data_IF_392105165887
#
_entry.id   IF_392105165887
#
_cell.length_a   1.000
_cell.length_b   1.000
_cell.length_c   1.000
_cell.angle_alpha   90.00
_cell.angle_beta   90.00
_cell.angle_gamma   90.00
#
_symmetry.space_group_name_H-M   'P 1'
#
loop_
_entity.id
_entity.type
_entity.pdbx_description
1 polymer ?
#
# COMPACT_ATOMS: atom_id res chain seq x y z
N UNK A 1 8.74 -0.70 -13.78
CA UNK A 1 7.24 -1.55 -13.45
C UNK A 1 6.36 0.05 -13.13
N UNK A 2 6.78 1.37 -12.46
CA UNK A 2 5.84 2.31 -12.54
C UNK A 2 5.44 3.05 -13.85
N UNK A 3 5.76 3.11 -14.81
CA UNK A 3 5.40 3.48 -16.21
C UNK A 3 3.89 3.02 -16.46
N UNK A 4 4.04 1.32 -15.91
CA UNK A 4 2.58 0.91 -16.78
C UNK A 4 1.58 1.26 -16.00
N UNK A 5 1.51 1.56 -14.72
CA UNK A 5 0.48 2.01 -14.12
C UNK A 5 -0.39 3.10 -14.30
N UNK A 6 0.23 4.16 -15.08
CA UNK A 6 -0.09 5.55 -15.50
C UNK A 6 -0.58 5.26 -16.78
N UNK A 7 -0.49 4.39 -17.91
CA UNK A 7 -1.05 4.24 -19.02
C UNK A 7 -2.47 3.22 -19.06
N UNK A 8 -2.82 2.61 -17.62
CA UNK A 8 -4.18 2.51 -17.48
C UNK A 8 -5.51 3.44 -17.05
N UNK A 9 -4.62 4.52 -17.33
CA UNK A 9 -5.82 5.74 -16.47
C UNK A 9 -6.80 5.89 -17.87
N UNK A 10 -6.01 6.42 -18.81
CA UNK A 10 -6.69 6.45 -19.86
C UNK A 10 -7.77 5.41 -20.66
N UNK A 11 -6.99 4.40 -20.48
CA UNK A 11 -7.68 3.07 -20.80
C UNK A 11 -9.56 2.77 -20.40
N UNK A 12 -8.84 2.64 -18.64
CA UNK A 12 -9.90 2.90 -17.90
C UNK A 12 -11.46 3.98 -18.31
N UNK A 13 -11.00 5.13 -18.51
CA UNK A 13 -12.37 6.17 -18.66
C UNK A 13 -12.78 5.86 -20.15
N UNK A 14 -12.16 5.79 -21.12
CA UNK A 14 -12.48 5.09 -22.39
C UNK A 14 -13.25 3.57 -22.16
N UNK A 15 -12.88 2.83 -21.57
CA UNK A 15 -14.25 2.15 -20.78
C UNK A 15 -15.48 2.64 -20.18
N UNK A 16 -15.36 3.36 -19.51
CA UNK A 16 -16.40 4.08 -19.08
C UNK A 16 -17.33 4.79 -19.87
N UNK A 17 -16.26 5.43 -20.76
CA UNK A 17 -16.91 6.44 -22.08
C UNK A 17 -17.94 5.57 -23.00
N UNK A 18 -16.90 4.45 -23.63
CA UNK A 18 -17.80 3.76 -24.54
C UNK A 18 -18.84 2.58 -24.31
N UNK A 19 -18.94 2.65 -22.71
CA UNK A 19 -20.10 2.11 -21.88
C UNK A 19 -21.43 2.92 -21.78
N UNK A 20 -20.65 3.92 -21.70
CA UNK A 20 -21.84 5.20 -21.38
C UNK A 20 -22.11 5.52 -22.71
N UNK A 21 -21.81 5.34 -23.88
CA UNK A 21 -22.17 5.95 -25.33
C UNK A 21 -23.14 4.76 -25.70
N UNK A 22 -22.79 3.48 -25.50
CA UNK A 22 -23.51 2.41 -25.94
C UNK A 22 -24.85 2.74 -24.91
N UNK A 23 -25.04 2.76 -23.86
CA UNK A 23 -26.10 2.83 -22.94
C UNK A 23 -27.05 3.87 -23.53
N UNK A 24 -26.58 4.43 -24.20
CA UNK A 24 -27.59 5.84 -24.61
C UNK A 24 -27.71 5.11 -26.09
N UNK A 25 -26.85 4.83 -26.99
CA UNK A 25 -27.52 4.13 -28.25
C UNK A 25 -28.19 3.29 -28.39
N UNK A 26 -28.15 2.49 -27.51
CA UNK A 26 -29.14 1.04 -27.57
C UNK A 26 -29.67 0.80 -26.66
N UNK A 27 -30.63 2.29 -25.95
CA UNK A 27 -31.94 2.86 -25.81
C UNK A 27 -32.19 1.86 -24.23
N UNK A 28 -31.05 1.38 -23.50
CA UNK A 28 -31.14 0.65 -22.56
C UNK A 28 -32.45 1.01 -21.65
N UNK A 29 -33.76 -0.05 -21.74
CA UNK A 29 -34.80 1.02 -21.26
C UNK A 29 -34.97 1.63 -19.26
N UNK A 30 -33.39 1.44 -18.87
CA UNK A 30 -32.98 2.14 -17.37
C UNK A 30 -32.43 3.17 -17.33
N UNK A 31 -32.85 4.26 -17.34
CA UNK A 31 -32.33 5.88 -17.03
C UNK A 31 -31.47 5.54 -15.64
N UNK A 32 -31.51 4.70 -15.67
CA UNK A 32 -30.79 4.43 -14.02
C UNK A 32 -29.28 4.09 -14.45
N UNK A 33 -28.80 2.98 -15.72
CA UNK A 33 -27.67 2.85 -16.30
C UNK A 33 -26.68 3.62 -16.81
N UNK A 34 -26.86 4.73 -17.92
CA UNK A 34 -26.27 6.27 -17.76
C UNK A 34 -25.76 6.76 -16.54
N UNK A 35 -26.66 6.98 -15.55
CA UNK A 35 -26.86 7.69 -14.54
C UNK A 35 -25.51 6.88 -13.43
N UNK A 36 -25.58 5.48 -13.18
CA UNK A 36 -24.26 4.87 -13.01
C UNK A 36 -23.07 5.05 -13.50
N UNK A 37 -22.76 4.79 -14.86
CA UNK A 37 -21.82 5.37 -15.92
C UNK A 37 -21.11 6.47 -15.57
N UNK A 38 -22.16 7.71 -15.45
CA UNK A 38 -21.84 8.78 -15.48
C UNK A 38 -21.40 9.23 -14.16
N UNK A 39 -21.59 9.01 -13.00
CA UNK A 39 -21.24 8.48 -11.42
C UNK A 39 -19.53 8.18 -11.54
N UNK A 40 -19.49 6.89 -12.05
CA UNK A 40 -18.32 5.96 -12.35
C UNK A 40 -17.06 7.19 -13.05
N UNK A 41 -17.63 7.89 -14.44
CA UNK A 41 -17.23 8.55 -14.83
C UNK A 41 -16.09 9.48 -13.89
N UNK A 42 -16.83 10.33 -13.54
CA UNK A 42 -16.94 11.27 -12.31
C UNK A 42 -15.64 10.46 -11.42
N UNK A 43 -15.91 9.78 -10.80
CA UNK A 43 -15.10 9.35 -9.47
C UNK A 43 -14.11 8.84 -10.44
N UNK A 44 -13.66 8.13 -10.61
CA UNK A 44 -12.31 7.73 -11.83
C UNK A 44 -10.83 8.84 -12.01
N UNK A 45 -11.53 9.64 -11.77
CA UNK A 45 -10.57 11.07 -11.37
C UNK A 45 -10.03 11.20 -10.77
N UNK A 46 -10.36 10.34 -9.23
CA UNK A 46 -10.24 10.80 -7.79
C UNK A 46 -9.97 9.40 -7.38
N UNK A 47 -9.99 8.46 -7.61
CA UNK A 47 -10.33 6.95 -6.77
C UNK A 47 -10.09 5.92 -7.60
N UNK A 48 -9.35 5.26 -7.14
CA UNK A 48 -9.28 3.54 -7.83
C UNK A 48 -10.50 3.03 -8.68
N UNK A 49 -10.21 1.66 -9.22
CA UNK A 49 -10.92 1.26 -9.80
C UNK A 49 -12.17 0.45 -9.36
N UNK A 50 -11.93 -0.09 -8.27
CA UNK A 50 -12.39 -0.56 -7.06
C UNK A 50 -13.44 -0.21 -6.64
N UNK A 51 -12.94 0.96 -6.09
CA UNK A 51 -13.60 2.17 -5.13
C UNK A 51 -15.02 2.37 -6.17
N UNK A 52 -14.86 3.36 -7.16
CA UNK A 52 -15.54 4.10 -8.45
C UNK A 52 -16.48 3.34 -8.57
N UNK A 53 -16.10 1.80 -9.27
CA UNK A 53 -17.39 0.88 -9.35
C UNK A 53 -17.64 0.12 -8.57
N UNK A 54 -17.58 -0.10 -7.30
CA UNK A 54 -18.49 -1.10 -6.54
C UNK A 54 -18.64 -0.11 -4.64
N UNK A 55 -18.55 1.25 -5.12
CA UNK A 55 -18.64 2.23 -4.11
C UNK A 55 -19.20 2.94 -4.04
N UNK A 56 -18.43 3.93 -4.57
CA UNK A 56 -19.29 5.53 -5.22
C UNK A 56 -20.00 5.70 -5.96
N UNK A 57 -19.74 4.75 -7.36
CA UNK A 57 -20.65 4.70 -8.48
C UNK A 57 -22.07 4.13 -7.87
N UNK A 58 -22.11 3.13 -7.14
CA UNK A 58 -23.65 2.93 -6.74
C UNK A 58 -23.96 3.10 -6.03
N UNK A 59 -23.47 4.37 -5.19
CA UNK A 59 -23.94 5.32 -3.51
C UNK A 59 -24.47 6.30 -4.71
N UNK A 60 -24.08 6.91 -5.00
CA UNK A 60 -24.44 7.95 -6.20
C UNK A 60 -25.41 7.86 -6.76
N UNK A 61 -25.59 6.46 -7.22
CA UNK A 61 -26.61 6.22 -8.96
C UNK A 61 -28.08 6.19 -7.02
N UNK A 62 -27.84 5.30 -5.84
CA UNK A 62 -29.05 5.09 -5.02
C UNK A 62 -29.39 6.45 -4.97
N UNK A 63 -28.52 7.25 -4.63
CA UNK A 63 -28.78 8.55 -4.01
C UNK A 63 -29.37 9.64 -5.57
N UNK A 64 -28.97 9.40 -6.09
CA UNK A 64 -30.03 10.38 -7.85
C UNK A 64 -31.14 9.61 -8.09
N UNK A 65 -30.94 8.44 -7.55
CA UNK A 65 -32.57 7.99 -8.48
C UNK A 65 -33.49 7.98 -7.10
N UNK A 66 -33.07 7.87 -5.58
CA UNK A 66 -34.12 8.57 -4.84
C UNK A 66 -35.09 9.73 -4.86
N UNK A 67 -33.91 10.92 -5.40
CA UNK A 67 -33.92 11.96 -5.58
C UNK A 67 -34.96 12.70 -7.01
N UNK A 68 -34.69 11.33 -7.65
CA UNK A 68 -34.76 12.20 -9.66
C UNK A 68 -36.17 11.11 -9.55
N UNK A 69 -36.19 9.77 -9.39
CA UNK A 69 -37.43 8.96 -9.50
C UNK A 69 -37.42 8.07 -8.41
N UNK A 70 -37.43 8.69 -7.09
CA UNK A 70 -38.07 8.63 -5.97
C UNK A 70 -39.75 7.88 -6.14
N UNK A 71 -40.63 8.26 -6.91
CA UNK A 71 -41.94 8.31 -7.03
C UNK A 71 -42.12 6.79 -8.37
N UNK A 72 -41.05 7.05 -9.05
CA UNK A 72 -41.26 5.55 -10.10
C UNK A 72 -40.39 4.32 -9.42
N UNK A 73 -39.76 4.37 -8.73
CA UNK A 73 -39.43 3.27 -8.04
C UNK A 73 -40.17 2.56 -7.27
N UNK A 74 -40.85 2.45 -7.05
CA UNK A 74 -42.59 1.91 -6.46
C UNK A 74 -43.42 1.49 -7.81
N UNK A 75 -43.37 1.93 -8.45
CA UNK A 75 -44.13 1.74 -9.65
C UNK A 75 -43.86 1.35 -10.84
N UNK A 76 -42.86 0.79 -11.38
CA UNK A 76 -42.20 0.48 -12.21
C UNK A 76 -40.98 -0.53 -12.09
N UNK A 77 -41.11 -2.25 -11.74
CA UNK A 77 -40.83 -3.07 -11.24
C UNK A 77 -39.46 -3.37 -11.99
N UNK A 78 -39.15 -2.92 -13.34
CA UNK A 78 -37.94 -2.67 -13.91
C UNK A 78 -36.63 -1.82 -12.82
N UNK A 79 -37.13 -0.47 -12.44
CA UNK A 79 -36.50 0.39 -11.93
C UNK A 79 -36.75 -0.28 -10.05
N UNK A 80 -37.33 -1.07 -9.73
CA UNK A 80 -36.98 -1.64 -8.33
C UNK A 80 -35.66 -3.02 -8.78
N UNK A 81 -35.58 -3.48 -9.71
CA UNK A 81 -34.58 -4.51 -9.59
C UNK A 81 -33.26 -4.05 -9.90
N UNK A 82 -33.06 -2.86 -10.79
CA UNK A 82 -31.69 -1.99 -11.12
C UNK A 82 -31.62 -1.38 -9.62
N UNK A 83 -32.24 -0.90 -8.74
CA UNK A 83 -32.05 -0.53 -7.56
C UNK A 83 -31.54 -1.11 -6.72
N UNK A 84 -32.60 -2.43 -6.36
CA UNK A 84 -31.78 -3.40 -5.84
C UNK A 84 -30.32 -4.10 -6.05
N UNK A 85 -30.13 -4.12 -7.13
CA UNK A 85 -28.96 -4.51 -7.85
C UNK A 85 -27.55 -3.48 -7.58
N UNK A 86 -27.82 -2.30 -7.89
CA UNK A 86 -27.20 -1.41 -6.92
C UNK A 86 -27.18 -1.49 -5.45
N UNK A 87 -27.61 -1.58 -4.82
CA UNK A 87 -27.70 -2.04 -3.58
C UNK A 87 -26.91 -3.30 -3.12
N UNK A 88 -27.11 -4.19 -3.59
CA UNK A 88 -26.34 -5.74 -3.68
C UNK A 88 -24.61 -5.13 -4.39
N UNK A 89 -24.27 -3.92 -5.09
CA UNK A 89 -23.29 -4.26 -5.35
C UNK A 89 -22.52 -2.94 -4.55
N UNK A 90 -23.23 -2.23 -3.49
CA UNK A 90 -22.68 -1.42 -2.95
C UNK A 90 -22.62 -2.31 -1.15
N UNK A 91 -23.05 -3.30 -0.86
CA UNK A 91 -23.15 -4.26 0.22
C UNK A 91 -22.13 -5.30 -0.10
N UNK A 92 -21.82 -5.63 -1.62
CA UNK A 92 -20.51 -6.54 -2.06
C UNK A 92 -19.27 -5.65 -2.03
N UNK A 93 -19.28 -4.45 -2.34
CA UNK A 93 -17.95 -3.28 -2.10
C UNK A 93 -17.46 -3.36 -0.96
N UNK A 94 -18.49 -2.78 0.19
CA UNK A 94 -18.55 -2.69 1.16
C UNK A 94 -17.72 -3.67 2.08
N UNK A 95 -18.05 -5.09 1.75
CA UNK A 95 -18.11 -6.18 2.53
C UNK A 95 -16.41 -6.45 2.06
N UNK A 96 -16.06 -6.46 0.50
CA UNK A 96 -14.52 -6.65 0.71
C UNK A 96 -14.03 -5.59 0.85
N UNK A 97 -14.30 -4.42 0.39
CA UNK A 97 -13.41 -2.99 1.42
C UNK A 97 -13.38 -3.27 2.56
N UNK A 98 -13.77 -4.12 3.01
CA UNK A 98 -13.97 -3.98 4.59
C UNK A 98 -13.27 -5.45 5.49
N UNK A 99 -13.08 -6.56 4.58
CA UNK A 99 -12.13 -7.52 4.73
C UNK A 99 -10.77 -6.87 4.16
N UNK A 100 -10.56 -6.24 3.41
CA UNK A 100 -9.11 -6.03 2.79
C UNK A 100 -8.81 -4.75 4.14
N UNK A 101 -9.23 -3.91 4.25
CA UNK A 101 -9.01 -3.12 5.54
C UNK A 101 -9.54 -3.71 7.26
N UNK A 102 -9.33 -4.95 7.36
CA UNK A 102 -9.68 -5.54 8.23
C UNK A 102 -8.53 -6.13 8.62
N UNK A 103 -8.01 -7.04 7.14
CA UNK A 103 -6.41 -7.91 7.38
C UNK A 103 -5.55 -6.79 7.82
N UNK A 104 -5.75 -5.90 6.84
CA UNK A 104 -4.68 -4.65 6.64
C UNK A 104 -4.55 -4.12 8.36
N UNK A 105 -5.35 -3.82 9.38
CA UNK A 105 -5.76 -3.65 10.24
C UNK A 105 -5.05 -4.89 11.66
N UNK A 106 -5.44 -5.68 10.92
CA UNK A 106 -5.22 -6.99 12.23
C UNK A 106 -3.07 -7.37 11.84
N UNK A 107 -3.33 -7.39 10.83
CA UNK A 107 -1.68 -7.04 10.73
C UNK A 107 -0.57 -5.74 11.12
N UNK A 108 -1.48 -4.38 11.37
CA UNK A 108 -1.16 -3.49 12.04
C UNK A 108 -0.96 -4.11 13.28
N UNK A 109 -2.17 -4.45 14.18
CA UNK A 109 -2.15 -5.00 15.16
C UNK A 109 -1.39 -5.97 15.83
N UNK A 110 -0.66 -6.73 14.98
CA UNK A 110 0.33 -7.95 15.24
C UNK A 110 1.70 -6.75 15.47
N UNK A 111 2.20 -5.69 14.82
CA UNK A 111 2.84 -4.56 15.02
C UNK A 111 3.52 -4.54 16.70
N UNK A 112 2.25 -4.60 17.61
CA UNK A 112 2.80 -4.21 19.07
C UNK A 112 3.75 -5.49 19.79
N UNK A 113 2.88 -6.60 19.35
CA UNK A 113 3.53 -8.59 19.80
C UNK A 113 4.64 -8.34 19.16
N UNK A 114 5.37 -8.52 17.96
CA UNK A 114 6.62 -8.50 17.10
C UNK A 114 7.70 -7.34 17.84
N UNK A 115 6.96 -6.01 18.16
CA UNK A 115 7.66 -5.19 19.13
C UNK A 115 8.50 -5.53 20.16
N UNK A 116 7.90 -6.79 21.02
CA UNK A 116 8.83 -7.31 22.25
C UNK A 116 9.77 -8.53 22.15
N UNK A 117 9.86 -9.33 21.03
CA UNK A 117 10.41 -10.00 20.46
C UNK A 117 12.57 -9.71 19.92
N UNK A 118 12.64 -8.58 19.39
CA UNK A 118 13.69 -8.50 18.66
C UNK A 118 14.76 -7.94 19.45
N UNK A 119 15.55 -8.52 20.43
CA UNK A 119 16.87 -8.60 20.92
C UNK A 119 17.48 -9.26 20.48
N UNK A 120 18.36 -9.07 19.13
CA UNK A 120 19.74 -9.53 18.96
C UNK A 120 20.32 -8.72 17.65
N UNK A 121 21.69 -8.28 17.91
CA UNK A 121 21.95 -7.30 16.83
C UNK A 121 22.48 -7.65 15.93
N UNK A 122 22.57 -9.02 15.31
CA UNK A 122 22.88 -9.50 14.07
C UNK A 122 21.94 -9.97 13.83
N UNK A 123 22.25 -10.10 12.33
CA UNK A 123 21.54 -10.97 11.06
C UNK A 123 21.94 -11.98 11.02
N UNK A 124 21.12 -13.09 11.95
CA UNK A 124 20.94 -14.44 11.84
C UNK A 124 20.06 -15.08 10.64
N UNK A 125 20.27 -16.40 10.38
CA UNK A 125 19.74 -16.94 8.96
C UNK A 125 19.20 -18.67 9.48
N UNK A 126 17.99 -18.26 9.53
CA UNK A 126 17.15 -19.55 10.10
C UNK A 126 17.34 -20.71 8.45
N UNK A 127 18.55 -21.46 8.83
CA UNK A 127 19.04 -22.44 8.28
C UNK A 127 18.07 -23.80 8.07
N UNK A 128 16.93 -23.80 8.87
CA UNK A 128 16.00 -24.57 8.37
C UNK A 128 14.72 -23.58 7.32
N UNK A 129 14.93 -22.74 7.37
CA UNK A 129 13.80 -22.07 6.64
C UNK A 129 14.73 -21.68 5.30
N UNK A 130 15.68 -22.04 5.16
CA UNK A 130 16.70 -21.63 3.95
C UNK A 130 16.55 -22.97 3.28
N UNK A 131 17.02 -23.88 3.99
CA UNK A 131 16.43 -25.65 3.70
C UNK A 131 15.07 -25.77 2.83
N UNK A 132 14.21 -25.31 3.59
CA UNK A 132 12.70 -25.13 3.15
C UNK A 132 12.56 -24.56 1.96
N UNK A 133 12.80 -23.38 1.50
CA UNK A 133 13.00 -21.99 0.19
C UNK A 133 13.08 -23.05 -0.60
N UNK A 134 13.60 -24.24 -0.89
CA UNK A 134 14.13 -25.39 -2.29
C UNK A 134 14.71 -24.09 -3.51
N UNK A 135 15.59 -23.03 -2.98
CA UNK A 135 16.29 -22.07 -3.18
C UNK A 135 17.50 -23.25 -3.64
N UNK A 136 18.19 -22.56 -5.39
CA UNK A 136 19.55 -23.38 -5.36
C UNK A 136 20.92 -23.18 -4.41
N UNK A 137 21.98 -23.97 -4.16
CA UNK A 137 22.94 -23.15 -3.60
C UNK A 137 23.50 -21.63 -4.26
N UNK A 138 23.51 -21.29 -5.42
CA UNK A 138 23.82 -20.24 -5.57
C UNK A 138 22.57 -19.45 -5.19
N UNK A 139 21.51 -19.34 -5.80
CA UNK A 139 20.33 -18.17 -5.05
C UNK A 139 20.50 -18.24 -3.46
N UNK A 140 20.86 -19.09 -2.70
CA UNK A 140 21.05 -18.81 -1.26
C UNK A 140 22.26 -18.28 -0.87
N UNK A 141 23.45 -18.35 -1.54
CA UNK A 141 24.27 -17.83 -1.42
C UNK A 141 24.32 -16.32 -2.37
N UNK A 142 23.41 -16.24 -2.92
CA UNK A 142 23.43 -14.20 -3.66
C UNK A 142 22.16 -13.71 -2.64
N UNK A 143 21.30 -14.64 -2.12
CA UNK A 143 20.29 -14.04 -1.12
C UNK A 143 21.20 -13.76 0.59
N UNK A 144 22.02 -14.51 0.67
CA UNK A 144 22.95 -14.39 2.21
C UNK A 144 23.76 -12.94 1.85
N UNK A 145 24.50 -12.64 0.50
CA UNK A 145 24.88 -11.65 0.37
C UNK A 145 24.32 -10.44 -0.15
N UNK A 146 23.41 -10.67 -0.17
CA UNK A 146 22.51 -9.39 -0.33
C UNK A 146 21.71 -8.94 0.78
N UNK A 147 21.46 -9.94 1.44
CA UNK A 147 20.62 -9.69 2.79
C UNK A 147 21.59 -8.74 3.81
N UNK A 148 23.31 -9.34 3.50
CA UNK A 148 24.05 -8.63 4.81
C UNK A 148 24.38 -7.34 4.05
N UNK A 149 24.67 -7.06 3.05
CA UNK A 149 24.80 -6.02 2.27
C UNK A 149 23.81 -5.15 2.69
N UNK A 150 22.48 -5.29 2.61
CA UNK A 150 21.46 -3.93 2.79
C UNK A 150 21.33 -4.22 4.86
N UNK A 151 21.52 -5.47 5.12
CA UNK A 151 21.44 -5.16 7.13
C UNK A 151 22.51 -4.03 7.04
N UNK A 152 23.42 -3.98 6.22
CA UNK A 152 24.70 -2.79 7.26
C UNK A 152 23.95 -1.16 7.12
N UNK A 153 23.11 -1.27 6.13
CA UNK A 153 22.29 0.25 5.88
C UNK A 153 21.59 0.49 7.60
N UNK A 154 20.52 -1.07 8.16
CA UNK A 154 19.96 -0.89 9.03
C UNK A 154 21.04 -0.97 10.50
N UNK A 155 22.63 -2.03 10.42
CA UNK A 155 23.03 -1.42 11.45
C UNK A 155 23.57 0.33 11.84
N UNK A 156 23.92 1.04 10.15
CA UNK A 156 23.84 2.67 10.35
C UNK A 156 22.70 3.11 11.19
N UNK A 157 21.33 2.99 10.89
CA UNK A 157 20.29 4.00 11.07
C UNK A 157 20.35 3.73 12.95
N UNK A 158 20.24 2.23 13.46
CA UNK A 158 21.00 1.85 14.84
C UNK A 158 21.73 2.53 15.42
N UNK A 159 22.99 2.68 14.38
CA UNK A 159 24.03 3.38 15.56
C UNK A 159 23.85 5.07 15.37
N UNK A 160 23.06 5.55 14.72
CA UNK A 160 22.85 7.20 14.75
C UNK A 160 21.15 6.98 15.82
N UNK A 161 20.97 6.21 16.69
CA UNK A 161 19.08 5.79 16.91
C UNK A 161 19.21 7.04 18.46
N UNK A 162 19.87 7.08 18.75
CA UNK A 162 20.07 7.82 20.39
C UNK A 162 19.77 9.42 20.06
N UNK A 163 20.78 9.97 18.61
CA UNK A 163 20.77 11.40 17.38
C UNK A 163 19.04 11.73 17.10
N UNK A 164 18.80 10.16 16.14
CA UNK A 164 17.53 10.79 15.47
C UNK A 164 16.00 10.67 16.05
N UNK A 165 15.92 10.07 16.99
CA UNK A 165 14.59 9.51 18.05
C UNK A 165 14.27 10.97 18.40
N UNK A 166 15.02 12.00 18.58
CA UNK A 166 14.91 13.33 19.19
C UNK A 166 14.73 13.78 17.69
N UNK A 167 14.75 14.00 17.22
CA UNK A 167 15.12 14.69 15.15
C UNK A 167 13.73 14.17 14.91
N UNK A 168 13.15 13.00 14.79
CA UNK A 168 12.20 12.58 14.08
C UNK A 168 11.60 11.39 14.83
N UNK A 169 9.88 12.17 14.75
CA UNK A 169 9.20 11.35 16.13
C UNK A 169 9.01 9.68 15.49
N UNK A 170 8.57 9.51 14.26
CA UNK A 170 8.77 8.49 13.72
C UNK A 170 9.70 6.98 13.72
N UNK A 171 11.08 7.39 14.18
CA UNK A 171 12.19 7.21 13.74
C UNK A 171 12.56 5.62 14.67
N UNK A 172 12.03 5.29 15.86
CA UNK A 172 11.74 4.05 16.57
C UNK A 172 11.15 3.32 15.58
N UNK A 173 9.55 3.58 15.49
CA UNK A 173 9.06 2.79 15.26
C UNK A 173 9.42 2.55 13.55
N UNK A 174 10.26 3.32 12.40
CA UNK A 174 10.81 3.04 11.21
C UNK A 174 12.00 2.22 11.28
N UNK A 175 12.80 2.09 12.83
CA UNK A 175 13.83 1.24 12.39
C UNK A 175 13.38 0.13 12.88
N UNK A 176 12.02 -0.46 14.47
CA UNK A 176 11.37 -1.37 13.85
C UNK A 176 10.68 -2.27 12.83
N UNK A 177 10.10 -1.71 12.32
CA UNK A 177 9.65 -2.09 10.93
C UNK A 177 10.43 -2.61 10.11
N UNK A 178 11.93 -1.84 9.90
CA UNK A 178 12.50 -2.35 8.93
C UNK A 178 13.35 -3.37 9.13
N UNK A 179 13.63 -3.55 10.79
CA UNK A 179 13.90 -5.25 10.98
C UNK A 179 12.50 -5.94 11.25
N UNK A 180 11.37 -5.71 11.20
CA UNK A 180 10.73 -6.71 11.03
C UNK A 180 10.66 -7.22 9.23
N UNK A 181 11.12 -6.09 8.72
CA UNK A 181 11.29 -6.69 7.18
C UNK A 181 12.32 -7.86 6.72
N UNK A 182 13.58 -7.03 7.55
CA UNK A 182 14.55 -7.94 7.42
C UNK A 182 14.57 -9.55 8.06
N UNK A 183 13.52 -9.68 9.05
CA UNK A 183 13.29 -10.71 9.58
C UNK A 183 12.29 -11.90 9.21
N UNK A 184 11.30 -11.22 7.88
CA UNK A 184 10.51 -12.13 7.53
C UNK A 184 11.50 -12.44 5.75
N UNK A 185 12.06 -11.50 5.45
CA UNK A 185 13.11 -11.76 4.44
C UNK A 185 13.80 -13.12 4.47
N UNK A 186 14.45 -13.13 6.02
CA UNK A 186 15.55 -13.82 6.11
C UNK A 186 14.35 -15.52 6.18
N UNK A 187 13.43 -15.43 6.85
CA UNK A 187 12.23 -16.55 7.10
C UNK A 187 11.32 -17.01 5.74
N UNK A 188 11.65 -16.01 4.79
CA UNK A 188 10.64 -16.19 3.32
C UNK A 188 11.69 -15.51 2.28
N UNK A 189 13.14 -16.85 2.22
CA UNK A 189 14.00 -15.88 1.04
C UNK A 189 13.90 -16.03 -0.40
N UNK A 190 12.26 -16.43 -0.73
CA UNK A 190 12.03 -16.34 -1.99
C UNK A 190 10.96 -14.88 -2.59
N UNK A 191 10.80 -13.91 -1.19
CA UNK A 191 10.43 -12.83 -1.40
C UNK A 191 11.15 -11.78 -1.54
N UNK A 192 12.90 -12.18 -1.95
CA UNK A 192 13.69 -11.24 -2.10
C UNK A 192 13.23 -10.41 -3.49
N UNK A 193 12.97 -11.12 -4.08
CA UNK A 193 12.71 -10.66 -5.58
C UNK A 193 11.50 -9.36 -5.57
N UNK A 194 10.51 -9.67 -4.58
CA UNK A 194 9.19 -8.59 -4.30
C UNK A 194 9.79 -7.93 -3.91
N UNK A 195 10.40 -7.80 -3.36
CA UNK A 195 11.22 -6.93 -2.04
C UNK A 195 12.25 -5.79 -2.96
N UNK A 196 12.32 -5.29 -3.86
CA UNK A 196 13.07 -5.04 -4.39
C UNK A 196 13.29 -3.31 -4.68
N UNK A 197 11.72 -2.88 -4.31
CA UNK A 197 11.71 -1.38 -3.57
C UNK A 197 12.00 -1.24 -2.81
N UNK A 198 11.85 -1.82 -1.60
CA UNK A 198 12.40 -1.67 -0.04
C UNK A 198 14.12 -1.51 -0.21
N UNK A 199 14.67 -2.59 -1.08
CA UNK A 199 16.24 -3.07 -0.67
C UNK A 199 16.94 -1.79 -1.53
N UNK A 200 16.15 -1.63 -2.74
CA UNK A 200 17.21 -0.22 -3.72
C UNK A 200 16.63 0.84 -3.30
N UNK A 201 15.20 1.42 -3.19
CA UNK A 201 15.07 2.56 -3.24
C UNK A 201 15.00 2.58 -1.63
N UNK A 202 13.75 2.01 -1.04
CA UNK A 202 12.77 2.71 0.37
C UNK A 202 13.85 3.21 1.32
N UNK A 203 14.56 1.80 1.16
CA UNK A 203 15.91 1.35 2.48
C UNK A 203 16.87 2.61 2.11
N UNK A 204 17.52 2.82 0.92
CA UNK A 204 18.50 3.52 0.58
C UNK A 204 18.14 5.21 0.93
N UNK A 205 16.80 5.20 0.20
CA UNK A 205 16.45 6.96 0.37
C UNK A 205 16.23 7.64 1.55
N UNK A 206 15.90 6.17 2.89
CA UNK A 206 15.45 6.79 4.30
C UNK A 206 16.98 6.66 4.61
N UNK A 207 18.25 6.01 4.28
CA UNK A 207 19.46 6.35 4.77
C UNK A 207 19.91 7.32 4.48
N UNK A 208 19.71 7.40 3.00
CA UNK A 208 20.46 9.02 2.60
C UNK A 208 20.16 10.26 3.20
N UNK A 209 18.62 10.29 3.62
CA UNK A 209 17.87 11.20 4.20
C UNK A 209 18.60 11.53 5.70
N UNK A 210 18.80 9.83 6.27
CA UNK A 210 19.49 9.97 7.94
C UNK A 210 20.50 10.77 7.79
N UNK A 211 21.41 10.44 7.27
CA UNK A 211 23.35 10.58 6.94
C UNK A 211 23.04 11.82 6.93
N UNK A 212 21.77 12.78 5.96
CA UNK A 212 22.38 14.19 5.87
C UNK A 212 21.82 15.12 6.77
N UNK A 213 20.75 14.40 7.61
CA UNK A 213 19.77 14.89 8.98
C UNK A 213 21.60 14.70 9.72
N UNK A 214 22.64 14.14 9.93
CA UNK A 214 23.64 13.09 10.70
C UNK A 214 24.71 14.49 10.51
N UNK A 215 24.96 14.77 9.02
CA UNK A 215 25.97 15.09 8.62
C UNK A 215 25.74 16.60 8.96
N UNK A 216 24.41 17.55 8.81
CA UNK A 216 23.80 18.48 9.05
C UNK A 216 23.84 18.94 10.44
N UNK A 217 23.79 17.66 11.37
CA UNK A 217 23.91 18.16 13.11
C UNK A 217 25.36 18.15 13.42
N UNK A 218 26.46 17.63 13.14
CA UNK A 218 27.95 17.69 13.02
C UNK A 218 28.23 19.00 12.93
N UNK A 219 27.59 19.92 11.94
CA UNK A 219 28.03 21.21 11.61
C UNK A 219 27.82 22.01 12.85
N UNK A 220 29.29 22.73 13.02
CA UNK A 220 29.65 23.40 14.14
C UNK A 220 28.62 25.23 14.36
N UNK A 221 28.19 25.51 13.35
CA UNK A 221 27.90 26.71 12.88
C UNK A 221 26.45 26.31 12.38
N UNK A 222 25.07 25.75 12.73
CA UNK A 222 23.87 25.92 11.99
C UNK A 222 23.46 27.12 11.16
N UNK A 223 23.53 27.61 9.99
CA UNK A 223 23.06 27.99 8.98
C UNK A 223 21.08 28.33 8.76
N UNK A 224 20.61 29.36 8.63
CA UNK A 224 18.90 29.17 8.32
C UNK A 224 18.74 28.22 7.09
N UNK A 225 19.19 27.68 6.39
CA UNK A 225 19.02 26.85 4.79
C UNK A 225 19.46 25.88 5.63
N UNK A 226 20.49 25.49 6.48
CA UNK A 226 20.62 23.93 6.89
C UNK A 226 19.34 23.46 7.94
N UNK A 227 18.65 24.55 8.45
CA UNK A 227 17.53 24.16 9.22
C UNK A 227 16.50 23.56 8.66
N UNK A 228 16.07 24.46 7.42
CA UNK A 228 15.53 24.25 6.27
C UNK A 228 15.26 22.76 5.36
N UNK A 229 16.72 22.26 5.22
CA UNK A 229 17.26 21.07 4.77
C UNK A 229 16.89 19.93 5.79
N UNK A 230 16.89 20.09 7.00
CA UNK A 230 16.82 19.51 8.04
C UNK A 230 15.34 19.11 7.82
N UNK A 231 14.64 20.04 7.73
CA UNK A 231 12.91 19.81 8.41
C UNK A 231 12.60 19.15 6.37
N UNK A 232 13.46 19.79 5.72
CA UNK A 232 13.04 18.95 4.10
C UNK A 232 13.02 17.45 4.31
N UNK A 233 14.14 17.08 4.77
CA UNK A 233 14.26 15.69 4.86
C UNK A 233 13.77 14.83 6.33
N UNK A 234 13.24 15.24 6.95
CA UNK A 234 12.22 14.96 7.81
C UNK A 234 10.61 14.98 7.12
N UNK A 235 9.89 15.52 6.76
CA UNK A 235 9.47 15.61 5.62
C UNK A 235 9.49 14.35 4.84
N UNK A 236 10.39 14.11 3.77
CA UNK A 236 10.42 12.66 3.38
C UNK A 236 10.96 11.48 3.79
N UNK A 237 11.37 11.59 5.26
CA UNK A 237 11.67 10.65 5.97
C UNK A 237 10.07 10.19 6.68
N UNK A 238 8.94 11.16 6.81
CA UNK A 238 8.00 10.86 7.28
C UNK A 238 6.99 9.92 5.67
N UNK A 239 7.06 10.38 4.54
CA UNK A 239 6.72 10.02 3.19
C UNK A 239 6.88 8.20 3.06
N UNK A 240 8.59 7.96 3.71
CA UNK A 240 9.10 7.12 3.35
C UNK A 240 9.02 5.62 4.09
N UNK A 241 8.47 6.13 5.77
CA UNK A 241 8.09 5.75 7.09
C UNK A 241 6.83 5.08 6.18
N UNK A 242 5.74 5.68 5.86
CA UNK A 242 4.57 5.37 4.71
C UNK A 242 3.91 4.23 4.01
N UNK A 243 5.82 3.69 3.52
CA UNK A 243 6.30 2.91 2.19
C UNK A 243 6.98 1.60 2.93
N UNK A 244 7.09 1.64 4.10
CA UNK A 244 8.12 0.63 4.80
C UNK A 244 6.38 -0.35 5.60
N UNK A 245 5.51 0.37 5.61
CA UNK A 245 4.43 -0.49 6.38
C UNK A 245 3.22 -1.47 4.82
N UNK A 246 3.59 -0.79 3.60
CA UNK A 246 3.21 -1.10 2.10
C UNK A 246 4.53 -2.31 1.78
N UNK A 247 5.29 -2.20 2.26
CA UNK A 247 6.70 -3.05 2.15
C UNK A 247 6.60 -4.46 3.04
N UNK A 248 6.29 -3.98 4.41
CA UNK A 248 6.09 -5.20 5.54
C UNK A 248 4.78 -6.21 4.87
N UNK A 249 3.92 -5.45 4.45
CA UNK A 249 2.70 -6.23 4.12
C UNK A 249 2.74 -6.74 2.35
N UNK A 250 3.54 -6.79 1.87
CA UNK A 250 4.62 -6.85 0.57
C UNK A 250 5.04 -8.44 0.94
N UNK A 251 5.89 -8.10 2.10
CA UNK A 251 7.03 -9.16 2.38
C UNK A 251 6.34 -10.87 2.76
N UNK A 252 5.23 -10.54 3.78
CA UNK A 252 4.42 -11.25 4.45
C UNK A 252 3.01 -11.80 3.40
N UNK A 253 2.99 -11.14 2.55
CA UNK A 253 2.47 -12.13 1.41
C UNK A 253 2.04 -13.69 1.41
N UNK A 254 3.58 -14.22 1.19
CA UNK A 254 3.73 -15.96 1.55
C UNK A 254 3.05 -16.43 2.77
N UNK A 255 3.37 -15.99 3.52
CA UNK A 255 2.64 -16.31 5.24
C UNK A 255 0.96 -16.29 4.94
N UNK A 256 0.23 -15.03 4.36
CA UNK A 256 -1.47 -15.05 3.97
C UNK A 256 -1.64 -16.23 3.15
N UNK A 257 -0.75 -16.22 2.23
CA UNK A 257 -1.53 -17.37 1.25
C UNK A 257 -1.24 -18.79 1.97
N UNK A 258 -0.23 -18.77 2.70
CA UNK A 258 -0.23 -20.67 3.17
C UNK A 258 -1.16 -20.64 4.39
N UNK A 259 -1.79 -19.34 4.84
CA UNK A 259 -3.12 -19.39 5.82
C UNK A 259 -4.43 -19.61 5.02
N UNK A 260 -4.51 -19.57 3.95
CA UNK A 260 -5.99 -19.63 3.50
C UNK A 260 -5.97 -20.80 2.70
N UNK A 261 -4.90 -21.87 2.29
CA UNK A 261 -5.17 -23.27 2.80
C UNK A 261 -5.72 -24.30 4.19
#
# INVERSE_FOLDING_TARGET
>A
MRQAIDNFHPVRIGIALILLVLSIVFGVKGEIFPIYMTAVLGSLFFFDIFNSYMVIGPGLTIISTLIIFGRRLMSDGFFLIFFMLMVMLLIIGVIIGGIHRGVMLRQLQKYPEIVNSLSDDKLHFNEEKLRESKLSNEELSFFKSEMRKYYKSYQYLQSVKDLMEHKVDSYDKDLTMIHAIFNELIDSPRMLLKMNDFLYSHLKDYVDKVKAIVDLDDNVVESDEDKQLVENAKEQLATISHQFRDDFVQVTEDERDALKE
#
